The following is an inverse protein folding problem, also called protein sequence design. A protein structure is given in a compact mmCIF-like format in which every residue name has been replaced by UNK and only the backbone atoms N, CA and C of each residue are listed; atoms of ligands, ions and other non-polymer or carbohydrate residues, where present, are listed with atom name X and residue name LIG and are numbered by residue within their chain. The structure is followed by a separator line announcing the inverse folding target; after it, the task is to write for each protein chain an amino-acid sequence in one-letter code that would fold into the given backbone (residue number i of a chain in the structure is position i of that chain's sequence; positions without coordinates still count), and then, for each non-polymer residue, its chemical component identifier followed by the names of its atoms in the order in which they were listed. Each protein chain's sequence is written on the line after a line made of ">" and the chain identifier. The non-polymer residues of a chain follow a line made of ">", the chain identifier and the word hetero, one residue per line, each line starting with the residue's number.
data_IF_206201925708
#
_entry.id   IF_206201925708
#
_cell.length_a   1.000
_cell.length_b   1.000
_cell.length_c   1.000
_cell.angle_alpha   90.00
_cell.angle_beta   90.00
_cell.angle_gamma   90.00
#
_symmetry.space_group_name_H-M   'P 1'
#
loop_
_entity.id
_entity.type
_entity.pdbx_description
1 polymer ?
#
# COMPACT_ATOMS: atom_id res chain seq x y z
N UNK A 1 -12.50 -30.86 -27.33
CA UNK A 1 -12.36 -29.56 -26.36
C UNK A 1 -12.56 -29.58 -25.01
N UNK A 2 -12.03 -29.89 -24.30
CA UNK A 2 -12.34 -30.65 -22.53
C UNK A 2 -13.20 -28.97 -22.36
N UNK A 3 -13.70 -28.72 -21.89
CA UNK A 3 -14.61 -28.20 -21.01
C UNK A 3 -13.99 -27.89 -20.11
N UNK A 4 -13.23 -26.54 -19.87
CA UNK A 4 -13.23 -26.65 -18.21
C UNK A 4 -14.41 -26.81 -17.13
N UNK A 5 -14.31 -27.43 -15.98
CA UNK A 5 -14.56 -27.86 -14.55
C UNK A 5 -14.94 -26.61 -14.21
N UNK A 6 -16.16 -25.97 -13.84
CA UNK A 6 -16.10 -24.85 -13.03
C UNK A 6 -15.89 -24.38 -11.56
N UNK A 7 -15.18 -25.47 -11.04
CA UNK A 7 -14.65 -25.79 -9.91
C UNK A 7 -13.37 -24.86 -10.08
N UNK A 8 -13.26 -23.67 -9.31
CA UNK A 8 -11.68 -23.37 -9.08
C UNK A 8 -11.09 -23.97 -7.36
N UNK A 9 -9.80 -24.50 -7.61
CA UNK A 9 -9.48 -24.96 -6.38
C UNK A 9 -9.10 -23.36 -5.86
N UNK A 10 -8.41 -23.23 -4.48
CA UNK A 10 -8.04 -22.31 -3.78
C UNK A 10 -6.50 -21.36 -4.53
N UNK A 11 -5.61 -22.27 -5.17
CA UNK A 11 -4.62 -22.29 -6.17
C UNK A 11 -4.80 -21.74 -7.46
N UNK A 12 -5.93 -21.91 -8.11
CA UNK A 12 -6.37 -22.18 -9.38
C UNK A 12 -6.65 -20.49 -9.55
N UNK A 13 -7.30 -20.34 -7.75
CA UNK A 13 -7.82 -18.63 -8.26
C UNK A 13 -6.89 -17.40 -7.76
N UNK A 14 -5.80 -17.84 -6.85
CA UNK A 14 -4.55 -17.08 -6.70
C UNK A 14 -3.82 -17.52 -7.77
N UNK A 15 -2.94 -17.66 -8.62
CA UNK A 15 -2.61 -17.93 -10.05
C UNK A 15 -3.50 -17.45 -10.81
N UNK A 16 -4.53 -17.23 -11.27
CA UNK A 16 -5.76 -16.22 -12.33
C UNK A 16 -5.63 -14.51 -11.72
N UNK A 17 -5.87 -15.10 -10.68
CA UNK A 17 -5.85 -13.27 -10.08
C UNK A 17 -4.26 -12.48 -10.12
N UNK A 18 -3.50 -13.21 -9.81
CA UNK A 18 -1.75 -12.54 -9.89
C UNK A 18 -1.65 -12.08 -11.32
N UNK A 19 -1.95 -13.20 -12.25
CA UNK A 19 -1.66 -13.07 -13.62
C UNK A 19 -2.90 -11.66 -13.85
N UNK A 20 -3.72 -11.66 -13.66
CA UNK A 20 -4.60 -10.48 -14.05
C UNK A 20 -3.97 -9.02 -13.41
N UNK A 21 -3.49 -9.11 -12.06
CA UNK A 21 -2.61 -7.77 -11.53
C UNK A 21 -1.50 -7.80 -12.13
N UNK A 22 -0.77 -8.68 -12.83
CA UNK A 22 0.52 -8.66 -13.63
C UNK A 22 0.30 -7.92 -15.06
N UNK A 23 -1.41 -8.05 -15.26
CA UNK A 23 -1.29 -7.88 -16.63
C UNK A 23 -2.04 -6.23 -16.76
N UNK A 24 -2.15 -5.60 -15.77
CA UNK A 24 -3.32 -4.51 -15.70
C UNK A 24 -2.09 -3.99 -13.98
N UNK A 25 -1.25 -3.91 -14.17
CA UNK A 25 -0.36 -3.69 -12.78
C UNK A 25 -0.98 -2.55 -12.20
N UNK A 26 -1.63 -2.19 -11.10
CA UNK A 26 -1.76 -0.73 -10.28
C UNK A 26 -0.68 -0.61 -9.31
N UNK A 27 -0.92 0.73 -8.57
CA UNK A 27 -0.20 1.06 -7.06
C UNK A 27 -0.99 0.37 -6.13
N UNK A 28 -0.69 0.00 -4.88
CA UNK A 28 -1.28 -0.76 -3.79
C UNK A 28 -0.06 0.26 -2.45
N UNK A 29 -1.12 1.03 -1.62
CA UNK A 29 -0.68 1.63 -0.52
C UNK A 29 -0.93 0.93 0.55
N UNK A 30 0.24 0.69 1.31
CA UNK A 30 -0.23 -0.04 2.86
C UNK A 30 0.15 0.77 3.64
N UNK A 31 -0.75 1.05 4.86
CA UNK A 31 -0.63 2.62 5.22
C UNK A 31 0.08 1.55 6.65
N UNK A 32 0.23 0.77 7.20
CA UNK A 32 1.39 -0.36 8.04
C UNK A 32 2.29 -0.91 7.89
N UNK A 33 3.18 0.41 7.11
CA UNK A 33 4.36 0.23 6.62
C UNK A 33 5.56 -0.99 7.65
N UNK A 34 4.82 -0.39 8.64
CA UNK A 34 6.29 -0.46 10.10
C UNK A 34 6.01 -1.90 10.49
N UNK A 35 4.65 -2.76 9.98
CA UNK A 35 4.56 -3.79 10.20
C UNK A 35 5.14 -5.07 10.24
N UNK A 36 5.82 -5.96 10.74
CA UNK A 36 6.52 -7.02 9.87
C UNK A 36 6.09 -8.06 8.76
N UNK A 37 4.20 -8.14 9.26
CA UNK A 37 3.08 -8.67 8.77
C UNK A 37 3.06 -7.98 7.07
N UNK A 38 3.19 -7.18 6.94
CA UNK A 38 3.14 -6.05 5.99
C UNK A 38 4.44 -6.08 5.01
N UNK A 39 5.73 -5.68 5.72
CA UNK A 39 7.16 -5.81 4.93
C UNK A 39 7.19 -7.25 4.33
N UNK A 40 6.93 -8.28 5.01
CA UNK A 40 7.04 -9.66 4.71
C UNK A 40 5.63 -10.03 3.48
N UNK A 41 4.38 -9.70 3.79
CA UNK A 41 3.69 -9.11 2.23
C UNK A 41 4.24 -8.70 0.89
N UNK A 42 5.17 -7.34 1.45
CA UNK A 42 5.75 -6.58 0.62
C UNK A 42 7.07 -7.47 -0.52
N UNK A 43 7.29 -7.90 0.59
CA UNK A 43 8.46 -9.07 -0.11
C UNK A 43 8.19 -10.09 -1.47
N UNK A 44 6.84 -10.91 -0.62
CA UNK A 44 6.08 -11.59 -1.77
C UNK A 44 5.82 -11.50 -3.21
N UNK A 45 5.28 -9.91 -2.55
CA UNK A 45 4.32 -9.09 -3.73
C UNK A 45 5.10 -8.48 -4.80
N UNK A 46 7.04 -7.99 -4.18
CA UNK A 46 7.76 -7.70 -5.40
C UNK A 46 8.69 -8.90 -5.98
N UNK A 47 8.52 -9.79 -5.17
CA UNK A 47 9.19 -11.18 -6.21
C UNK A 47 8.36 -11.51 -7.13
N UNK A 48 6.70 -11.57 -6.76
CA UNK A 48 6.10 -12.04 -7.83
C UNK A 48 5.72 -10.89 -9.09
N UNK A 49 6.44 -9.95 -8.91
CA UNK A 49 6.23 -8.61 -9.67
C UNK A 49 4.90 -8.13 -10.28
N UNK A 50 3.88 -7.95 -9.33
CA UNK A 50 2.18 -7.81 -9.69
C UNK A 50 2.09 -6.36 -9.54
N UNK A 51 2.37 -5.47 -8.57
CA UNK A 51 2.04 -4.21 -8.23
C UNK A 51 3.32 -3.84 -8.17
N UNK A 52 2.82 -1.64 -8.18
CA UNK A 52 3.89 -0.67 -7.42
C UNK A 52 3.23 -0.70 -6.15
N UNK A 53 4.30 -0.54 -5.41
CA UNK A 53 4.09 -0.61 -3.70
C UNK A 53 4.65 0.67 -3.13
N UNK A 54 3.12 1.25 -2.54
CA UNK A 54 3.53 2.15 -1.90
C UNK A 54 3.77 2.24 0.11
N UNK A 55 4.67 1.92 1.03
CA UNK A 55 4.77 2.17 2.50
C UNK A 55 4.49 3.14 2.68
N UNK A 56 3.38 3.46 3.92
CA UNK A 56 3.70 4.70 4.66
C UNK A 56 4.01 4.16 6.31
N UNK A 57 4.80 5.06 6.42
CA UNK A 57 5.33 5.40 8.49
C UNK A 57 6.45 5.88 8.41
N UNK A 58 7.48 5.71 9.04
CA UNK A 58 8.44 6.68 9.39
C UNK A 58 9.76 5.75 8.61
N UNK A 59 9.85 6.35 7.66
CA UNK A 59 10.90 6.15 6.47
C UNK A 59 12.51 5.15 6.98
N UNK A 60 13.00 5.50 7.95
CA UNK A 60 14.10 4.93 8.93
C UNK A 60 13.99 3.95 9.32
N UNK A 61 12.90 4.33 9.91
CA UNK A 61 12.35 2.49 10.89
C UNK A 61 11.88 1.47 9.98
N UNK A 62 11.03 1.89 8.51
CA UNK A 62 10.60 0.69 7.71
C UNK A 62 12.10 -0.06 7.60
N UNK A 63 13.00 1.42 6.91
CA UNK A 63 13.86 0.60 6.08
C UNK A 63 14.71 -0.48 6.83
N UNK A 64 15.40 0.37 8.26
CA UNK A 64 15.93 -0.42 9.38
C UNK A 64 15.08 -1.92 9.83
N UNK A 65 13.93 -2.18 9.93
CA UNK A 65 13.17 -3.18 9.93
C UNK A 65 13.08 -3.98 8.78
N UNK A 66 13.36 -3.82 7.87
CA UNK A 66 13.17 -4.44 6.53
C UNK A 66 14.60 -5.35 5.97
N UNK A 67 15.59 -4.12 6.31
CA UNK A 67 17.09 -5.22 7.03
C UNK A 67 16.99 -5.85 7.48
N UNK A 68 17.06 -5.86 8.81
CA UNK A 68 16.60 -6.75 9.64
C UNK A 68 16.26 -7.61 9.52
N UNK A 69 15.24 -8.08 8.71
CA UNK A 69 14.39 -9.18 8.22
C UNK A 69 14.83 -9.74 6.65
N UNK A 70 16.05 -9.08 6.19
CA UNK A 70 16.35 -9.48 5.10
C UNK A 70 15.58 -9.32 3.80
N UNK A 71 14.78 -8.22 3.55
CA UNK A 71 13.71 -7.38 2.95
C UNK A 71 14.64 -6.71 1.66
N UNK A 72 14.49 -6.71 0.59
CA UNK A 72 14.89 -5.57 -0.60
C UNK A 72 13.96 -4.56 -0.95
N UNK A 73 13.64 -3.40 0.08
CA UNK A 73 12.53 -2.02 -0.52
C UNK A 73 13.00 -1.19 -1.97
N UNK A 74 14.43 -1.40 -1.91
CA UNK A 74 14.48 -0.71 -3.42
C UNK A 74 13.72 -0.32 -4.25
N UNK A 75 12.63 -0.83 -5.00
CA UNK A 75 11.50 -1.32 -5.75
C UNK A 75 10.16 0.01 -5.23
N UNK A 76 10.03 0.01 -3.63
CA UNK A 76 9.27 0.55 -2.92
C UNK A 76 9.24 1.38 -2.56
N UNK A 77 8.25 2.81 -2.67
CA UNK A 77 7.74 3.70 -2.31
C UNK A 77 8.09 3.61 -0.94
N UNK A 78 8.34 4.55 0.05
CA UNK A 78 8.12 5.36 1.42
C UNK A 78 8.08 6.05 1.78
N UNK A 79 6.88 6.33 2.45
CA UNK A 79 6.02 8.04 2.48
C UNK A 79 5.77 8.19 4.12
N UNK A 80 6.82 8.98 4.43
CA UNK A 80 6.39 9.45 6.11
C UNK A 80 4.97 10.63 5.88
N UNK A 81 3.62 10.02 6.23
CA UNK A 81 2.01 11.00 6.23
C UNK A 81 2.78 12.41 7.45
N UNK A 82 3.63 12.42 7.88
CA UNK A 82 3.87 13.42 9.04
C UNK A 82 4.57 14.48 8.16
N UNK A 83 5.34 14.21 7.05
CA UNK A 83 6.89 14.74 6.65
C UNK A 83 6.04 15.32 5.40
N UNK A 84 5.42 14.61 4.39
CA UNK A 84 5.52 14.21 2.94
C UNK A 84 4.93 15.94 2.75
N UNK A 85 5.48 16.22 1.80
CA UNK A 85 4.63 17.55 1.16
C UNK A 85 3.57 17.17 0.12
N UNK A 86 2.66 16.25 0.38
CA UNK A 86 1.45 15.63 0.37
C UNK A 86 0.56 16.09 1.13
N UNK A 87 1.11 15.95 2.18
CA UNK A 87 0.06 16.09 3.75
C UNK A 87 -0.52 17.78 3.47
N UNK A 88 -0.46 18.60 3.31
CA UNK A 88 -1.49 19.80 3.07
C UNK A 88 -2.46 19.24 1.82
N UNK A 89 -1.88 19.05 0.72
CA UNK A 89 -3.02 19.02 -0.46
C UNK A 89 -3.92 18.13 -0.25
N UNK A 90 -3.57 16.80 0.81
CA UNK A 90 -4.36 15.92 1.19
C UNK A 90 -5.60 16.68 2.35
N UNK A 91 -4.99 17.28 3.07
CA UNK A 91 -5.55 18.04 3.92
C UNK A 91 -6.92 18.53 3.62
N UNK A 92 -6.47 19.58 2.94
CA UNK A 92 -7.78 20.28 1.90
C UNK A 92 -8.71 19.64 1.16
N UNK A 93 -8.18 18.40 0.65
CA UNK A 93 -9.11 17.44 -0.02
C UNK A 93 -10.08 16.88 0.43
N UNK A 94 -9.46 16.47 1.73
CA UNK A 94 -10.36 15.88 2.88
C UNK A 94 -11.25 16.78 3.56
N UNK A 95 -10.55 17.73 3.60
CA UNK A 95 -11.18 18.90 4.22
C UNK A 95 -12.89 19.77 3.71
N UNK A 96 -12.63 19.63 2.24
CA UNK A 96 -13.74 19.99 0.97
C UNK A 96 -14.64 18.91 0.90
N UNK A 97 -14.11 16.91 0.99
CA UNK A 97 -14.90 16.12 1.27
C UNK A 97 -15.68 16.16 2.19
N UNK A 98 -15.34 16.43 3.16
CA UNK A 98 -15.71 16.19 5.07
C UNK A 98 -16.54 17.67 5.25
N UNK A 99 -16.31 18.49 4.21
CA UNK A 99 -16.97 19.68 4.86
C UNK A 99 -18.76 19.97 5.53
N UNK A 100 -19.54 19.20 4.81
CA UNK A 100 -21.09 18.90 5.21
C UNK A 100 -20.47 17.93 7.23
N UNK A 101 -19.64 17.71 7.24
CA UNK A 101 -19.58 17.11 8.36
C UNK A 101 -18.38 18.31 9.53
N UNK A 102 -18.65 19.41 9.03
CA UNK A 102 -17.57 20.57 9.46
C UNK A 102 -15.97 20.53 9.75
N UNK A 103 -15.24 19.47 9.13
CA UNK A 103 -14.23 19.31 9.58
C UNK A 103 -13.41 20.33 8.58
N UNK A 104 -12.30 21.35 9.70
CA UNK A 104 -11.42 22.21 8.85
C UNK A 104 -10.59 21.62 8.62
N UNK A 105 -9.65 22.47 7.84
CA UNK A 105 -8.49 22.21 7.17
C UNK A 105 -7.33 21.98 7.79
N UNK A 106 -7.54 22.60 9.04
CA UNK A 106 -6.42 22.11 10.34
C UNK A 106 -6.54 20.62 10.89
N UNK A 107 -7.76 20.57 11.05
CA UNK A 107 -8.77 19.24 11.84
C UNK A 107 -8.35 18.12 10.77
N UNK A 108 -8.73 18.13 9.28
CA UNK A 108 -7.53 17.10 8.25
C UNK A 108 -6.85 16.78 8.57
N UNK A 109 -5.54 18.37 8.56
CA UNK A 109 -4.15 17.87 8.65
C UNK A 109 -3.71 17.00 9.52
N UNK A 110 -4.51 17.29 10.72
CA UNK A 110 -3.71 16.41 11.51
C UNK A 110 -4.26 14.42 11.21
N UNK A 111 -5.53 14.30 10.65
CA UNK A 111 -6.38 13.61 10.85
C UNK A 111 -5.58 12.35 9.30
N UNK A 112 -4.82 13.26 8.30
CA UNK A 112 -4.58 12.84 7.25
C UNK A 112 -2.91 11.88 7.48
N UNK A 113 -2.35 12.53 8.75
CA UNK A 113 -1.06 12.19 8.79
C UNK A 113 -1.29 10.79 10.06
N UNK A 114 -2.34 10.53 10.49
CA UNK A 114 -2.79 9.58 11.14
C UNK A 114 -3.05 8.15 10.36
N UNK A 115 -2.08 7.61 10.02
CA UNK A 115 -2.15 6.33 9.48
C UNK A 115 -2.28 4.94 10.21
#
# INVERSE_FOLDING_TARGET
>A
SVARSGRVTPMMFEHELLEQARSDRKRVVLPEGGEERVLRATDVLLRRDVCDLTLLGDVDAIRKKAADLGIDLAETQIIDPHTSELRQAFAERYAQLRAHRGVTVELAYDVVADV
#
